data_IF_191271577678
#
_entry.id   IF_191271577678
#
_cell.length_a   1.000
_cell.length_b   1.000
_cell.length_c   1.000
_cell.angle_alpha   90.00
_cell.angle_beta   90.00
_cell.angle_gamma   90.00
#
_symmetry.space_group_name_H-M   'P 1'
#
loop_
_entity.id
_entity.type
_entity.pdbx_description
1 polymer ?
#
# COMPACT_ATOMS: atom_id res chain seq x y z
N UNK A 1 3.35 4.15 -13.09
CA UNK A 1 1.88 4.81 -12.86
C UNK A 1 1.93 6.39 -12.85
N UNK A 2 2.60 6.56 -11.97
CA UNK A 2 2.83 8.32 -11.78
C UNK A 2 1.08 8.71 -10.72
N UNK A 3 1.56 9.31 -9.90
CA UNK A 3 0.31 10.04 -9.01
C UNK A 3 -0.83 10.46 -9.87
N UNK A 4 -0.76 11.02 -10.88
CA UNK A 4 -2.18 10.95 -11.71
C UNK A 4 -2.66 10.01 -11.99
N UNK A 5 -2.24 8.60 -11.99
CA UNK A 5 -2.86 7.70 -12.50
C UNK A 5 -3.47 7.33 -11.25
N UNK A 6 -2.75 6.87 -9.90
CA UNK A 6 -3.27 6.48 -8.85
C UNK A 6 -4.45 7.17 -8.28
N UNK A 7 -4.05 8.66 -8.51
CA UNK A 7 -5.35 9.29 -8.24
C UNK A 7 -6.85 8.96 -8.66
N UNK A 8 -6.32 8.45 -10.13
CA UNK A 8 -7.53 8.37 -11.20
C UNK A 8 -8.19 6.89 -10.91
N UNK A 9 -7.50 6.13 -10.78
CA UNK A 9 -8.04 4.40 -10.12
C UNK A 9 -8.83 4.72 -8.86
N UNK A 10 -8.37 5.71 -7.59
CA UNK A 10 -8.58 5.72 -6.34
C UNK A 10 -10.00 6.40 -6.93
N UNK A 11 -10.16 7.32 -7.44
CA UNK A 11 -11.26 7.96 -7.42
C UNK A 11 -12.85 6.58 -8.34
N UNK A 12 -12.15 6.08 -9.48
CA UNK A 12 -12.64 5.24 -10.06
C UNK A 12 -13.51 4.30 -9.07
N UNK A 13 -12.76 3.75 -8.22
CA UNK A 13 -12.92 2.60 -7.55
C UNK A 13 -14.01 3.07 -6.29
N UNK A 14 -13.87 4.33 -5.75
CA UNK A 14 -14.22 4.52 -4.65
C UNK A 14 -15.69 5.16 -5.31
N UNK A 15 -15.75 5.55 -6.30
CA UNK A 15 -17.08 6.17 -7.41
C UNK A 15 -18.56 4.28 -7.56
N UNK A 16 -17.65 3.40 -8.03
CA UNK A 16 -18.26 2.01 -7.71
C UNK A 16 -18.91 1.75 -6.53
N UNK A 17 -17.90 2.46 -5.54
CA UNK A 17 -18.46 1.67 -3.93
C UNK A 17 -19.50 2.31 -3.61
N UNK A 18 -19.47 3.75 -3.87
CA UNK A 18 -20.79 4.47 -3.36
C UNK A 18 -21.83 4.48 -4.10
N UNK A 19 -21.60 3.70 -5.64
CA UNK A 19 -22.67 3.20 -6.44
C UNK A 19 -23.43 2.26 -6.21
N UNK A 20 -22.58 1.37 -5.14
CA UNK A 20 -23.15 -0.27 -5.09
C UNK A 20 -23.96 0.08 -4.24
N UNK A 21 -24.48 -1.47 -4.02
CA UNK A 21 -25.61 -1.83 -3.24
C UNK A 21 -26.03 -0.82 -2.08
N UNK A 22 -27.47 -1.40 -1.71
CA UNK A 22 -27.45 -0.81 -0.45
C UNK A 22 -26.53 -0.69 0.98
N UNK A 23 -25.88 -1.70 0.95
CA UNK A 23 -24.87 -1.95 2.10
C UNK A 23 -23.67 -1.16 2.04
N UNK A 24 -23.03 -1.23 0.89
CA UNK A 24 -22.06 -0.30 0.61
C UNK A 24 -22.14 1.49 1.01
N UNK A 25 -23.33 1.66 0.59
CA UNK A 25 -23.88 2.66 0.39
C UNK A 25 -24.65 3.73 2.26
N UNK A 26 -25.00 2.55 2.56
CA UNK A 26 -25.52 2.40 4.12
C UNK A 26 -24.47 3.03 4.81
N UNK A 27 -23.40 2.25 4.81
CA UNK A 27 -21.97 2.41 5.84
C UNK A 27 -21.17 3.70 5.09
N UNK A 28 -20.97 3.59 4.02
CA UNK A 28 -20.26 5.29 3.64
C UNK A 28 -20.96 6.57 3.56
N UNK A 29 -22.36 6.30 3.79
CA UNK A 29 -22.85 7.62 3.80
C UNK A 29 -22.83 8.08 4.89
N UNK A 30 -22.60 7.73 6.24
CA UNK A 30 -22.16 7.86 7.49
C UNK A 30 -20.52 8.80 7.43
N UNK A 31 -20.01 8.77 6.21
CA UNK A 31 -18.42 9.33 6.13
C UNK A 31 -18.58 10.69 5.87
N UNK A 32 -19.63 11.27 5.33
CA UNK A 32 -19.78 12.81 5.12
C UNK A 32 -19.54 12.72 3.53
N UNK A 33 -18.29 13.51 3.44
CA UNK A 33 -17.94 14.08 2.30
C UNK A 33 -17.03 12.92 1.74
N UNK A 34 -17.67 12.34 0.41
CA UNK A 34 -16.91 11.51 -0.03
C UNK A 34 -15.61 11.98 -0.85
N UNK A 35 -15.43 13.01 -1.50
CA UNK A 35 -14.73 14.09 -2.35
C UNK A 35 -13.76 13.64 -1.12
N UNK A 36 -13.85 13.99 -0.11
CA UNK A 36 -12.56 14.08 1.33
C UNK A 36 -12.63 13.05 1.19
N UNK A 37 -12.86 11.73 1.50
CA UNK A 37 -12.64 10.32 1.35
C UNK A 37 -11.54 9.91 0.42
N UNK A 38 -11.90 10.17 -0.86
CA UNK A 38 -11.71 9.68 -1.98
C UNK A 38 -10.09 10.58 -1.57
N UNK A 39 -10.13 11.75 -1.41
CA UNK A 39 -8.35 12.28 -1.49
C UNK A 39 -7.66 11.96 -0.76
N UNK A 40 -7.79 11.72 0.92
CA UNK A 40 -7.21 11.26 1.63
C UNK A 40 -7.07 9.58 1.27
N UNK A 41 -7.69 8.53 0.84
CA UNK A 41 -7.57 7.34 0.08
C UNK A 41 -6.15 7.61 -0.93
N UNK A 42 -6.41 8.36 -2.27
CA UNK A 42 -5.44 8.64 -2.96
C UNK A 42 -4.09 8.96 -2.52
N UNK A 43 -4.18 10.17 -1.38
CA UNK A 43 -2.61 9.94 -0.61
C UNK A 43 -2.01 8.92 0.09
N UNK A 44 -3.20 8.41 0.42
CA UNK A 44 -2.14 6.68 1.33
C UNK A 44 -1.82 6.60 0.65
N UNK A 45 -2.70 6.23 -0.87
CA UNK A 45 -1.46 5.39 -1.85
C UNK A 45 -0.30 5.42 -2.35
N UNK A 46 -0.38 6.70 -2.99
CA UNK A 46 0.47 7.48 -3.43
C UNK A 46 1.87 7.65 -2.50
N UNK A 47 2.01 7.37 -0.57
CA UNK A 47 2.55 7.92 0.02
C UNK A 47 3.14 6.19 0.70
N UNK A 48 2.10 5.39 -0.13
CA UNK A 48 2.72 3.97 0.35
C UNK A 48 3.71 3.26 -0.85
N UNK A 49 3.48 3.66 -1.76
CA UNK A 49 3.67 3.45 -3.14
C UNK A 49 5.30 4.62 -3.39
N UNK A 50 5.56 5.20 -2.39
CA UNK A 50 6.49 5.74 -2.73
C UNK A 50 6.71 7.28 -3.27
N UNK A 51 5.61 7.58 -3.89
CA UNK A 51 5.15 8.91 -4.10
C UNK A 51 5.48 9.68 -3.39
N UNK A 52 5.46 10.63 -2.64
CA UNK A 52 5.42 11.44 -1.32
C UNK A 52 5.43 11.01 0.21
N UNK A 53 4.59 11.80 0.92
CA UNK A 53 4.42 12.06 2.24
C UNK A 53 3.26 13.03 2.54
N UNK A 54 1.92 12.32 1.96
CA UNK A 54 1.01 13.91 2.01
C UNK A 54 0.15 12.98 2.73
N UNK A 55 0.17 12.11 3.31
CA UNK A 55 -1.11 11.17 4.58
C UNK A 55 0.17 11.05 5.84
N UNK A 56 -0.86 12.15 6.39
CA UNK A 56 0.34 11.93 7.62
C UNK A 56 -0.90 11.29 8.85
N UNK A 57 -0.98 9.57 8.95
CA UNK A 57 -1.77 8.60 9.70
C UNK A 57 -2.37 8.06 8.95
N UNK A 58 -1.57 7.35 8.19
CA UNK A 58 -1.61 5.57 7.50
C UNK A 58 -2.00 4.91 9.14
N UNK A 59 -1.37 4.70 10.31
CA UNK A 59 -1.47 3.75 11.47
C UNK A 59 -2.45 4.52 12.06
N UNK A 60 -2.57 5.65 12.27
CA UNK A 60 -3.65 6.13 13.34
C UNK A 60 -5.17 6.18 12.86
N UNK A 61 -4.97 5.56 11.51
CA UNK A 61 -6.78 5.90 11.06
C UNK A 61 -7.31 4.11 10.85
N UNK A 62 -6.56 3.31 10.94
CA UNK A 62 -7.08 1.90 11.00
C UNK A 62 -8.02 1.74 12.32
N UNK A 63 -7.09 2.50 13.56
CA UNK A 63 -8.17 2.62 14.73
C UNK A 63 -9.56 3.32 14.64
N UNK A 64 -9.99 4.23 13.36
CA UNK A 64 -10.48 4.93 13.04
C UNK A 64 -11.75 4.07 12.60
N UNK A 65 -11.32 3.09 11.89
CA UNK A 65 -12.37 1.72 11.47
C UNK A 65 -12.91 1.16 12.44
N UNK A 66 -12.11 0.68 13.87
CA UNK A 66 -12.91 0.22 14.78
C UNK A 66 -13.27 1.10 15.45
N UNK A 67 -13.44 2.34 15.87
CA UNK A 67 -14.12 3.75 16.20
C UNK A 67 -15.47 4.01 15.71
N UNK A 68 -15.36 3.65 14.04
CA UNK A 68 -16.43 4.39 13.17
C UNK A 68 -17.51 3.42 12.80
N UNK A 69 -17.88 2.14 13.22
CA UNK A 69 -18.81 1.04 12.77
C UNK A 69 -18.58 0.78 11.55
N UNK A 70 -17.26 0.61 11.00
CA UNK A 70 -17.08 0.18 9.90
C UNK A 70 -17.15 -1.62 10.30
N UNK A 71 -16.98 -2.01 11.06
CA UNK A 71 -17.16 -3.50 11.57
C UNK A 71 -18.36 -3.69 10.57
N UNK A 72 -19.37 -3.38 10.52
CA UNK A 72 -20.45 -3.98 10.03
C UNK A 72 -20.15 -4.55 8.20
N UNK A 73 -18.68 -3.82 7.55
CA UNK A 73 -18.07 -4.41 6.10
C UNK A 73 -16.69 -5.07 6.36
N UNK A 74 -16.28 -5.03 7.57
CA UNK A 74 -14.83 -5.30 7.88
C UNK A 74 -14.91 -6.93 8.40
N UNK A 75 -15.70 -7.79 7.36
CA UNK A 75 -16.04 -9.34 7.46
C UNK A 75 -15.62 -9.72 5.59
N UNK A 76 -15.87 -10.91 5.87
CA UNK A 76 -15.62 -12.08 4.77
C UNK A 76 -16.35 -11.56 3.58
N UNK A 77 -17.50 -11.05 3.79
CA UNK A 77 -18.99 -10.61 2.95
C UNK A 77 -17.99 -9.29 2.50
N UNK A 78 -17.58 -8.36 3.08
CA UNK A 78 -17.29 -6.80 3.25
C UNK A 78 -15.91 -7.29 1.92
N UNK A 79 -15.27 -7.62 2.27
CA UNK A 79 -14.17 -8.24 1.67
C UNK A 79 -14.41 -8.36 0.74
N UNK A 80 -14.74 -9.63 0.81
CA UNK A 80 -15.14 -10.10 -0.86
C UNK A 80 -15.51 -8.66 -1.74
N UNK A 81 -16.56 -7.94 -1.52
CA UNK A 81 -17.27 -7.11 -2.34
C UNK A 81 -16.18 -6.18 -2.89
N UNK A 82 -15.44 -5.36 -1.60
CA UNK A 82 -14.39 -4.56 -1.77
C UNK A 82 -13.70 -5.21 -2.72
N UNK A 83 -13.03 -6.28 -3.04
CA UNK A 83 -12.26 -7.09 -3.90
C UNK A 83 -12.67 -7.31 -5.34
N UNK A 84 -13.61 -7.40 -5.30
CA UNK A 84 -14.28 -7.45 -6.67
C UNK A 84 -14.32 -6.64 -6.82
N UNK A 85 -14.58 -5.49 -6.87
CA UNK A 85 -14.93 -3.95 -7.34
C UNK A 85 -13.82 -3.58 -6.98
N UNK A 86 -12.60 -3.62 -6.85
CA UNK A 86 -11.06 -3.22 -6.94
C UNK A 86 -10.77 -3.99 -7.86
N UNK A 87 -10.70 -5.36 -8.17
CA UNK A 87 -10.04 -6.19 -9.24
C UNK A 87 -10.98 -5.44 -10.72
N UNK A 88 -12.48 -5.52 -10.75
CA UNK A 88 -12.73 -4.56 -11.76
C UNK A 88 -12.75 -3.63 -12.19
N UNK A 89 -12.57 -2.39 -11.18
CA UNK A 89 -11.63 -1.25 -11.25
C UNK A 89 -9.81 -1.45 -11.79
N UNK A 90 -9.41 -1.80 -11.40
CA UNK A 90 -7.61 -1.94 -11.87
C UNK A 90 -7.81 -3.03 -13.21
N UNK A 91 -9.02 -3.87 -14.23
CA UNK A 91 -9.24 -4.19 -14.93
C UNK A 91 -9.65 -3.05 -16.06
N UNK A 92 -10.27 -3.06 -15.89
CA UNK A 92 -10.81 -1.38 -16.65
C UNK A 92 -9.40 -0.35 -16.44
N UNK A 93 -8.24 -0.19 -15.79
CA UNK A 93 -7.35 0.87 -16.00
C UNK A 93 -6.32 0.18 -16.17
N UNK A 94 -6.37 -0.82 -16.74
CA UNK A 94 -4.90 -1.32 -16.90
C UNK A 94 -4.24 -0.84 -18.82
N UNK A 95 -5.36 -0.11 -19.75
CA UNK A 95 -5.09 0.26 -20.52
C UNK A 95 -4.34 1.95 -20.54
N UNK A 96 -3.89 2.56 -19.22
CA UNK A 96 -3.73 3.84 -19.02
C UNK A 96 -2.85 3.51 -17.56
N UNK A 97 -2.27 2.34 -16.96
CA UNK A 97 -1.66 2.54 -16.04
C UNK A 97 -0.18 2.29 -16.73
N UNK A 98 0.93 1.08 -17.45
CA UNK A 98 1.43 1.44 -17.82
C UNK A 98 1.77 0.05 -18.84
N UNK A 99 2.51 0.11 -19.87
CA UNK A 99 3.09 -1.43 -20.62
C UNK A 99 4.25 -1.91 -19.68
N UNK A 100 4.63 -1.91 -18.73
CA UNK A 100 5.30 -2.88 -17.27
C UNK A 100 4.03 -3.85 -16.71
N UNK A 101 4.22 -4.74 -17.16
CA UNK A 101 3.33 -6.16 -16.52
C UNK A 101 3.66 -6.14 -14.84
N UNK A 102 4.69 -5.71 -14.46
CA UNK A 102 4.94 -6.25 -13.31
C UNK A 102 4.08 -4.60 -12.28
N UNK A 103 3.89 -3.83 -12.91
CA UNK A 103 2.93 -2.69 -12.28
C UNK A 103 1.85 -3.71 -11.61
N UNK A 104 1.32 -3.97 -12.36
CA UNK A 104 -0.12 -4.93 -12.01
C UNK A 104 0.14 -5.62 -10.90
N UNK A 105 0.90 -6.61 -10.95
CA UNK A 105 1.20 -7.36 -9.85
C UNK A 105 1.66 -6.91 -8.66
N UNK A 106 2.55 -5.86 -8.76
CA UNK A 106 3.17 -4.99 -7.35
C UNK A 106 1.74 -4.01 -7.04
N UNK A 107 0.23 -3.99 -7.78
CA UNK A 107 -0.10 -3.38 -7.15
C UNK A 107 -1.00 -4.94 -6.24
N UNK A 108 -1.22 -5.97 -6.92
CA UNK A 108 -2.00 -7.15 -6.10
C UNK A 108 -1.19 -7.22 -4.95
N UNK A 109 0.50 -7.21 -5.05
CA UNK A 109 1.07 -7.72 -3.86
C UNK A 109 0.94 -6.33 -2.98
N UNK A 110 0.50 -4.94 -2.63
CA UNK A 110 0.27 -4.31 -1.98
C UNK A 110 -0.87 -4.26 -1.49
N UNK A 111 -2.51 -4.94 -2.01
CA UNK A 111 -3.39 -4.75 -2.02
C UNK A 111 -3.48 -6.18 -1.18
N UNK A 112 -2.90 -7.14 -1.56
CA UNK A 112 -2.76 -8.80 -0.66
C UNK A 112 -2.22 -8.27 0.39
N UNK A 113 -1.18 -7.36 1.25
CA UNK A 113 -0.58 -7.26 2.24
C UNK A 113 -1.81 -6.36 3.17
N UNK A 114 -2.39 -5.27 2.35
CA UNK A 114 -3.42 -4.97 2.99
C UNK A 114 -4.82 -5.70 3.59
N UNK A 115 -5.00 -6.81 2.99
CA UNK A 115 -6.25 -7.60 3.11
C UNK A 115 -5.89 -8.36 4.00
N UNK A 116 -4.53 -8.85 4.17
CA UNK A 116 -3.95 -10.15 5.06
C UNK A 116 -3.34 -9.32 6.18
N UNK A 117 -4.05 -7.90 6.56
CA UNK A 117 -3.86 -6.91 7.83
C UNK A 117 -5.23 -6.68 8.11
N UNK A 118 -6.29 -6.70 7.37
CA UNK A 118 -7.59 -6.65 7.64
C UNK A 118 -8.17 -8.26 8.63
N UNK A 119 -7.43 -9.12 7.22
CA UNK A 119 -8.31 -10.11 8.17
C UNK A 119 -7.69 -10.49 9.31
N UNK A 120 -6.36 -10.07 9.37
CA UNK A 120 -5.89 -10.25 11.42
C UNK A 120 -6.30 -9.61 12.40
N UNK A 121 -6.80 -8.39 11.71
CA UNK A 121 -7.47 -6.86 12.62
C UNK A 121 -8.94 -7.18 12.96
N UNK A 122 -9.36 -7.86 12.06
CA UNK A 122 -11.10 -8.09 12.08
C UNK A 122 -11.38 -9.34 12.16
N UNK A 123 -10.73 -10.43 12.29
CA UNK A 123 -10.92 -11.72 12.48
C UNK A 123 -11.51 -12.76 11.32
N UNK A 124 -11.55 -12.09 10.41
CA UNK A 124 -11.53 -13.65 9.19
C UNK A 124 -10.85 -13.69 8.80
N UNK A 125 -11.54 -14.44 7.87
CA UNK A 125 -10.13 -15.44 6.46
C UNK A 125 -11.17 -15.38 5.22
N UNK A 126 -9.92 -15.18 4.09
CA UNK A 126 -10.24 -15.10 2.73
C UNK A 126 -9.51 -16.10 1.96
N UNK A 127 -9.64 -16.72 1.12
CA UNK A 127 -8.61 -17.65 -0.03
C UNK A 127 -7.96 -16.43 -0.56
N UNK A 128 -6.83 -16.64 -1.38
CA UNK A 128 -5.60 -16.08 -1.83
C UNK A 128 -6.49 -14.73 -3.17
N UNK A 129 -6.27 -13.48 -2.58
CA UNK A 129 -7.38 -12.37 -3.84
C UNK A 129 -7.34 -11.97 -4.70
N UNK A 130 -5.60 -11.68 -4.61
CA UNK A 130 -4.87 -10.75 -5.55
C UNK A 130 -4.04 -11.51 -6.28
N UNK A 131 -4.48 -11.97 -7.33
CA UNK A 131 -3.20 -13.21 -8.33
C UNK A 131 -3.19 -12.24 -9.88
N UNK A 132 -2.14 -12.64 -10.00
CA UNK A 132 -0.50 -12.59 -9.41
C UNK A 132 0.22 -11.48 -8.47
N UNK A 133 0.81 -11.66 -7.52
CA UNK A 133 1.26 -11.21 -6.56
C UNK A 133 2.94 -11.71 -7.14
N UNK A 134 3.90 -10.83 -6.38
CA UNK A 134 5.08 -10.91 -6.20
C UNK A 134 4.97 -11.61 -4.42
N UNK A 135 6.16 -12.32 -4.62
CA UNK A 135 6.92 -12.69 -3.06
C UNK A 135 6.85 -11.59 -2.50
N UNK A 136 6.70 -10.97 -1.13
CA UNK A 136 7.21 -9.99 -0.08
C UNK A 136 8.41 -10.28 -0.59
N UNK A 137 9.15 -8.85 -0.95
CA UNK A 137 10.31 -8.53 -0.15
C UNK A 137 10.40 -8.56 1.26
N UNK A 138 10.52 -8.76 2.00
CA UNK A 138 10.95 -8.63 3.34
C UNK A 138 12.37 -8.25 3.53
N UNK A 139 11.74 -6.52 3.48
CA UNK A 139 13.15 -6.27 3.76
C UNK A 139 13.70 -5.62 5.85
N UNK A 140 14.69 -6.57 5.66
CA UNK A 140 14.68 -6.37 7.14
C UNK A 140 15.24 -5.10 7.83
N UNK A 141 15.99 -4.19 7.02
CA UNK A 141 16.26 -2.90 7.22
C UNK A 141 15.41 -1.84 6.55
N UNK A 142 15.06 -0.81 7.04
CA UNK A 142 13.97 0.16 6.46
C UNK A 142 15.17 1.13 7.01
N UNK A 143 15.93 2.19 6.26
CA UNK A 143 16.88 2.84 6.18
C UNK A 143 16.14 4.30 6.43
N UNK A 144 15.22 4.43 5.44
CA UNK A 144 14.01 5.46 5.62
C UNK A 144 13.81 5.95 7.03
N UNK A 145 13.24 4.57 7.81
CA UNK A 145 12.58 4.96 9.41
C UNK A 145 13.90 4.39 10.36
N UNK A 146 15.37 4.77 10.29
CA UNK A 146 16.19 4.94 10.73
C UNK A 146 17.00 6.20 11.05
N UNK A 147 17.48 6.49 12.39
CA UNK A 147 18.33 7.59 13.04
C UNK A 147 19.64 7.23 12.13
N UNK A 148 20.16 8.39 11.51
CA UNK A 148 21.73 8.42 11.53
C UNK A 148 22.36 7.60 11.64
N UNK A 149 22.51 7.59 13.17
CA UNK A 149 23.38 6.83 14.54
C UNK A 149 22.93 5.35 14.17
N UNK A 150 21.44 5.02 14.00
CA UNK A 150 21.74 3.46 13.93
C UNK A 150 21.78 2.97 12.78
N UNK A 151 21.70 3.84 11.58
CA UNK A 151 22.59 3.31 10.35
C UNK A 151 24.18 3.11 10.25
N UNK A 152 24.77 3.82 10.85
CA UNK A 152 26.32 4.20 11.67
C UNK A 152 26.43 2.45 12.22
N UNK A 153 25.66 2.14 13.45
CA UNK A 153 25.21 0.83 14.29
C UNK A 153 25.41 -0.50 13.38
N UNK A 154 24.76 -0.37 11.93
CA UNK A 154 24.51 -1.68 11.61
C UNK A 154 26.20 -2.03 10.51
N UNK A 155 25.92 -3.05 11.49
CA UNK A 155 27.16 -4.04 10.08
C UNK A 155 27.22 -4.11 8.61
N UNK A 156 28.63 -4.06 7.83
CA UNK A 156 28.46 -4.57 6.98
C UNK A 156 27.73 -5.06 5.64
N UNK A 157 27.70 -6.28 6.67
CA UNK A 157 26.77 -6.88 6.31
C UNK A 157 25.22 -6.79 6.25
N UNK A 158 24.71 -6.12 7.00
CA UNK A 158 23.43 -5.55 7.20
C UNK A 158 23.28 -4.83 6.01
N UNK A 159 24.32 -3.55 5.76
CA UNK A 159 24.49 -2.59 4.95
C UNK A 159 23.75 -2.97 4.00
N UNK A 160 25.19 -4.07 3.26
CA UNK A 160 25.10 -4.49 1.53
C UNK A 160 23.83 -5.03 1.57
N UNK A 161 22.81 -6.11 2.25
CA UNK A 161 22.06 -6.54 2.24
C UNK A 161 20.55 -5.46 2.06
N UNK A 162 20.21 -4.53 3.08
CA UNK A 162 19.75 -3.74 3.17
C UNK A 162 19.64 -2.68 1.62
N UNK A 163 20.91 -2.34 1.06
CA UNK A 163 21.13 -1.68 0.15
C UNK A 163 21.01 -2.15 -1.04
N UNK A 164 21.47 -3.75 -1.21
CA UNK A 164 20.85 -3.98 -2.44
C UNK A 164 19.26 -4.71 -2.58
N UNK A 165 18.69 -4.93 -1.57
CA UNK A 165 16.84 -5.32 -1.32
C UNK A 165 16.75 -3.50 -1.68
N UNK A 166 17.03 -2.91 -2.03
CA UNK A 166 16.89 -1.66 -2.54
C UNK A 166 17.22 -1.43 -3.94
N UNK A 167 17.71 -2.39 -4.72
CA UNK A 167 18.16 -2.50 -6.01
C UNK A 167 19.71 -1.37 -5.71
N UNK A 168 20.10 -1.06 -5.36
CA UNK A 168 21.42 -0.25 -5.10
C UNK A 168 22.61 -1.49 -5.46
N UNK A 169 23.47 -0.88 -6.88
CA UNK A 169 24.39 -1.24 -7.24
C UNK A 169 25.79 -1.39 -6.33
N UNK A 170 25.82 -2.71 -5.83
CA UNK A 170 27.32 -2.85 -4.97
C UNK A 170 28.24 -4.03 -5.52
N UNK A 171 28.25 -3.84 -6.83
CA UNK A 171 29.20 -4.51 -7.68
C UNK A 171 30.99 -3.63 -7.43
N UNK A 172 30.78 -2.80 -7.16
CA UNK A 172 32.36 -2.34 -6.71
C UNK A 172 32.78 -2.11 -5.06
N UNK A 173 34.34 -2.79 -5.36
CA UNK A 173 34.74 -2.69 -3.36
C UNK A 173 34.14 -1.59 -2.48
N UNK A 174 33.01 -1.42 -2.18
CA UNK A 174 32.79 -0.48 -1.50
C UNK A 174 32.87 -0.49 -0.08
N UNK A 175 33.59 0.55 0.80
CA UNK A 175 33.82 0.33 2.50
C UNK A 175 32.31 0.46 2.86
N UNK A 176 32.97 0.24 4.43
CA UNK A 176 31.49 0.40 5.03
C UNK A 176 31.15 1.57 5.48
N UNK A 177 31.98 2.92 5.31
CA UNK A 177 31.84 4.11 5.76
C UNK A 177 30.57 4.62 4.56
N UNK A 178 31.68 4.40 3.61
CA UNK A 178 30.68 4.30 1.79
C UNK A 178 29.11 3.69 1.79
N UNK A 179 29.10 2.71 2.13
CA UNK A 179 27.58 2.03 2.21
C UNK A 179 26.80 2.64 3.36
N UNK A 180 27.43 3.27 4.77
CA UNK A 180 26.61 3.86 5.13
C UNK A 180 25.99 5.66 4.90
N UNK A 181 26.83 6.11 4.12
CA UNK A 181 26.91 6.91 3.31
C UNK A 181 25.63 7.34 2.21
N UNK A 182 25.49 5.88 1.41
CA UNK A 182 24.31 5.81 0.30
C UNK A 182 23.29 5.45 1.28
N UNK A 183 23.37 4.62 2.58
CA UNK A 183 22.35 4.23 3.23
C UNK A 183 21.43 5.29 3.54
N UNK A 184 22.12 6.88 3.84
CA UNK A 184 21.85 8.17 5.04
C UNK A 184 21.01 9.00 3.31
N UNK A 185 21.49 8.50 1.66
CA UNK A 185 20.86 9.71 1.27
C UNK A 185 19.79 8.87 0.64
N UNK A 186 19.26 7.75 1.23
CA UNK A 186 18.11 6.91 0.10
C UNK A 186 16.69 7.75 0.67
#
# INVERSE_FOLDING_TARGET
LGQNNIVRIVQKFYDRVYKDEPWFTSVFARIGDASHHMRTQASMWIDVMGGGFFYHGAEFRLNFHHQHNAFEIMNEKGAERWLKLMIETLDESEQYMTNDSRVRTSINTFLAHFMDKYMLDFGFQMDELFAPTNKPIIRKINFLNMTDAAIEDLSEIELREGLAGRGVNLEKLIDKAELVRIAKNL
#
